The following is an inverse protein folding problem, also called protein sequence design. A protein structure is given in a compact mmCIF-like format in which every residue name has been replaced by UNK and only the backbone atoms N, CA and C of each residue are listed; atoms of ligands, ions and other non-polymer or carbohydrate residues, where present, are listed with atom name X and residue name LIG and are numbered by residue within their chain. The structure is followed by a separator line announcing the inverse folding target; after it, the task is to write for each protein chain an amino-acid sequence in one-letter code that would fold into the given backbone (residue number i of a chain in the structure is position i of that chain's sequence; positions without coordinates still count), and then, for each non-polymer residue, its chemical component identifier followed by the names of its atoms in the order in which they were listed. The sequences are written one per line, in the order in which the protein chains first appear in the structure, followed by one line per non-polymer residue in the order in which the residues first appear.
data_IF_791019165077
#
_entry.id   IF_791019165077
#
_cell.length_a   1.000
_cell.length_b   1.000
_cell.length_c   1.000
_cell.angle_alpha   90.00
_cell.angle_beta   90.00
_cell.angle_gamma   90.00
#
_symmetry.space_group_name_H-M   'P 1'
#
loop_
_entity.id
_entity.type
_entity.pdbx_description
1 polymer ?
#
# COMPACT_ATOMS: atom_id res chain seq x y z
N UNK A 1 5.33 42.74 45.90
CA UNK A 1 4.21 43.73 47.02
C UNK A 1 2.56 42.45 46.68
N UNK A 2 2.86 41.55 47.74
CA UNK A 2 1.04 41.27 48.29
C UNK A 2 0.49 40.33 47.41
N UNK A 3 0.90 38.96 48.01
CA UNK A 3 -0.23 37.84 47.77
C UNK A 3 -1.91 37.99 48.75
N UNK A 4 -1.91 36.77 48.60
CA UNK A 4 -3.22 36.34 48.18
C UNK A 4 -4.69 35.84 49.00
N UNK A 5 -5.35 35.24 48.24
CA UNK A 5 -6.69 34.66 49.11
C UNK A 5 -7.46 33.75 48.47
N UNK A 6 -7.94 32.24 48.59
CA UNK A 6 -8.18 31.55 49.77
C UNK A 6 -9.00 31.26 49.39
N UNK A 7 -8.78 29.44 49.42
CA UNK A 7 -9.70 28.12 49.30
C UNK A 7 -11.41 28.17 50.45
N UNK A 8 -12.36 28.30 50.20
CA UNK A 8 -12.91 26.92 51.00
C UNK A 8 -12.84 25.38 50.51
N UNK A 9 -12.80 24.63 51.21
CA UNK A 9 -13.25 23.43 51.28
C UNK A 9 -14.50 23.04 51.20
N UNK A 10 -15.36 22.06 50.30
CA UNK A 10 -16.39 21.70 51.04
C UNK A 10 -16.34 20.34 51.13
N UNK A 11 -17.14 19.87 52.39
CA UNK A 11 -16.44 18.54 52.75
C UNK A 11 -17.73 17.56 52.46
N UNK A 12 -17.24 16.21 52.45
CA UNK A 12 -17.96 15.22 52.41
C UNK A 12 -19.09 14.81 53.08
N UNK A 13 -20.27 14.27 52.60
CA UNK A 13 -20.96 13.66 53.61
C UNK A 13 -21.47 11.98 52.99
N UNK A 14 -20.98 11.63 54.32
CA UNK A 14 -21.08 9.74 53.85
C UNK A 14 -22.73 9.93 54.42
N UNK A 15 -23.45 8.91 53.64
CA UNK A 15 -24.44 8.31 54.02
C UNK A 15 -24.97 6.81 53.66
N UNK A 16 -24.66 6.15 54.79
CA UNK A 16 -24.78 5.34 55.04
C UNK A 16 -26.65 5.00 54.61
N UNK A 17 -26.74 3.35 54.49
CA UNK A 17 -27.80 2.95 55.28
C UNK A 17 -28.44 1.48 53.90
N UNK A 18 -28.39 0.39 54.15
CA UNK A 18 -29.00 -0.69 54.78
C UNK A 18 -29.14 -1.76 54.51
N UNK A 19 -28.85 -2.81 54.90
CA UNK A 19 -29.18 -4.38 54.28
C UNK A 19 -30.46 -4.98 54.55
N UNK A 20 -30.82 -5.42 53.36
CA UNK A 20 -32.35 -6.18 53.60
C UNK A 20 -31.84 -7.70 52.69
N UNK A 21 -31.96 -8.52 53.35
CA UNK A 21 -32.19 -9.90 53.33
C UNK A 21 -33.47 -10.66 53.26
N UNK A 22 -33.75 -11.73 52.57
CA UNK A 22 -34.52 -12.56 52.54
C UNK A 22 -34.96 -12.89 51.06
N UNK A 23 -35.30 -14.10 50.65
CA UNK A 23 -35.65 -15.44 51.27
C UNK A 23 -35.76 -16.37 50.23
N UNK A 24 -35.21 -17.19 50.47
CA UNK A 24 -34.91 -18.75 49.92
C UNK A 24 -36.87 -19.17 49.44
N UNK A 25 -36.58 -19.59 47.79
CA UNK A 25 -37.40 -20.54 47.31
C UNK A 25 -36.78 -21.70 46.54
N UNK A 26 -36.32 -22.40 46.68
CA UNK A 26 -36.25 -23.50 46.63
C UNK A 26 -37.55 -24.44 45.96
N UNK A 27 -37.54 -24.60 44.35
CA UNK A 27 -37.96 -26.05 44.07
C UNK A 27 -37.42 -26.06 42.58
N UNK A 28 -37.39 -27.34 41.94
CA UNK A 28 -37.46 -28.07 41.06
C UNK A 28 -36.25 -28.61 40.03
N UNK A 29 -35.42 -29.65 40.11
CA UNK A 29 -34.73 -30.42 39.70
C UNK A 29 -35.86 -30.69 38.15
N UNK A 30 -34.98 -30.23 36.81
CA UNK A 30 -35.17 -31.28 35.47
C UNK A 30 -33.72 -31.45 35.15
N UNK A 31 -33.24 -32.51 34.96
CA UNK A 31 -32.35 -32.73 34.35
C UNK A 31 -33.07 -32.40 32.45
N UNK A 32 -31.90 -31.56 32.33
CA UNK A 32 -31.83 -31.27 30.67
C UNK A 32 -30.57 -31.03 30.33
N UNK A 33 -29.68 -32.18 29.79
CA UNK A 33 -28.61 -32.35 29.14
C UNK A 33 -28.82 -32.06 27.93
N UNK A 34 -28.86 -30.58 27.47
CA UNK A 34 -28.45 -30.07 26.36
C UNK A 34 -27.26 -29.13 26.46
N UNK A 35 -26.47 -29.70 26.28
CA UNK A 35 -25.27 -28.79 25.49
C UNK A 35 -25.01 -28.50 24.36
N UNK A 36 -26.64 -27.46 24.28
CA UNK A 36 -27.03 -26.77 22.62
C UNK A 36 -25.68 -25.92 22.61
N UNK A 37 -24.70 -26.27 21.58
CA UNK A 37 -23.70 -24.76 21.10
C UNK A 37 -24.71 -23.84 20.56
N UNK A 38 -25.25 -23.06 21.24
CA UNK A 38 -25.96 -21.97 20.17
C UNK A 38 -25.11 -21.43 19.07
N UNK A 39 -25.36 -22.23 17.95
CA UNK A 39 -25.30 -21.90 16.46
C UNK A 39 -25.97 -20.95 16.24
N UNK A 40 -25.70 -20.11 16.76
CA UNK A 40 -26.60 -18.40 16.07
C UNK A 40 -26.08 -18.07 14.76
N UNK A 41 -27.14 -18.14 13.79
CA UNK A 41 -27.11 -18.14 12.70
C UNK A 41 -25.61 -16.51 12.50
N UNK A 42 -24.55 -16.28 11.56
CA UNK A 42 -23.96 -15.46 11.48
C UNK A 42 -24.11 -14.40 10.76
N UNK A 43 -24.90 -13.55 11.38
CA UNK A 43 -25.83 -12.07 10.54
C UNK A 43 -24.78 -10.64 10.10
N UNK A 44 -23.38 -10.75 10.52
CA UNK A 44 -22.16 -9.49 10.36
C UNK A 44 -21.02 -10.12 10.17
N UNK A 45 -20.25 -9.69 9.77
CA UNK A 45 -19.29 -9.55 10.01
C UNK A 45 -18.05 -8.52 10.34
N UNK A 46 -16.75 -8.23 10.60
CA UNK A 46 -16.64 -7.45 10.81
C UNK A 46 -15.25 -7.20 9.57
N UNK A 47 -14.79 -5.81 9.30
CA UNK A 47 -14.19 -6.08 8.21
C UNK A 47 -12.92 -4.38 8.68
N UNK A 48 -11.30 -4.27 8.19
CA UNK A 48 -10.41 -3.41 8.71
C UNK A 48 -9.81 -3.47 7.14
N UNK A 49 -9.57 -2.45 7.34
CA UNK A 49 -8.92 -1.55 6.17
C UNK A 49 -8.14 -0.36 6.73
N UNK A 50 -6.95 0.49 5.56
CA UNK A 50 -6.75 1.81 5.81
C UNK A 50 -7.16 3.12 4.84
N UNK A 51 -8.44 3.15 4.00
CA UNK A 51 -9.12 3.53 3.12
C UNK A 51 -9.87 5.02 4.23
N UNK A 52 -8.98 5.72 4.35
CA UNK A 52 -9.38 6.74 5.23
C UNK A 52 -10.28 7.98 4.60
N UNK A 53 -9.75 8.04 3.24
CA UNK A 53 -10.42 9.26 2.74
C UNK A 53 -11.86 8.64 1.78
N UNK A 54 -12.95 9.98 2.13
CA UNK A 54 -14.09 9.53 2.24
C UNK A 54 -14.61 8.57 0.98
N UNK A 55 -14.07 8.90 -0.03
CA UNK A 55 -14.39 8.75 -1.48
C UNK A 55 -13.87 6.78 -1.41
N UNK A 56 -12.85 7.09 -1.30
CA UNK A 56 -12.39 5.38 -1.30
C UNK A 56 -12.84 4.75 -0.20
N UNK A 57 -12.61 4.99 1.05
CA UNK A 57 -13.97 4.68 2.16
C UNK A 57 -15.13 4.52 1.87
N UNK A 58 -16.03 5.24 1.04
CA UNK A 58 -17.63 5.21 0.04
C UNK A 58 -17.15 3.44 -0.55
N UNK A 59 -16.15 3.79 -1.73
CA UNK A 59 -16.04 2.67 -2.43
C UNK A 59 -15.88 1.30 -1.80
N UNK A 60 -14.92 1.49 -0.86
CA UNK A 60 -15.03 -0.28 -0.92
C UNK A 60 -15.94 -0.20 0.16
N UNK A 61 -16.47 0.15 0.91
CA UNK A 61 -17.79 0.27 1.39
C UNK A 61 -19.09 -0.20 0.54
N UNK A 62 -19.15 0.11 -0.30
CA UNK A 62 -20.27 -0.40 -1.52
C UNK A 62 -19.90 -1.67 -1.66
N UNK A 63 -19.13 -2.00 -2.32
CA UNK A 63 -18.77 -3.55 -2.74
C UNK A 63 -18.26 -4.45 -1.71
N UNK A 64 -18.06 -4.21 -0.75
CA UNK A 64 -17.90 -4.94 0.50
C UNK A 64 -19.17 -5.19 1.14
N UNK A 65 -20.16 -3.93 1.21
CA UNK A 65 -21.76 -4.40 1.25
C UNK A 65 -22.23 -5.40 0.47
N UNK A 66 -22.10 -5.20 -0.92
CA UNK A 66 -22.98 -6.07 -1.97
C UNK A 66 -22.05 -7.53 -2.23
N UNK A 67 -20.93 -7.08 -1.33
CA UNK A 67 -20.30 -8.95 -1.41
C UNK A 67 -20.70 -9.84 -0.05
N UNK A 68 -21.43 -8.82 0.89
CA UNK A 68 -21.79 -9.55 2.63
C UNK A 68 -23.11 -9.50 2.20
N UNK A 69 -24.24 -8.90 1.47
CA UNK A 69 -25.16 -9.64 0.80
C UNK A 69 -25.57 -10.58 0.19
N UNK A 70 -24.49 -11.24 -0.99
CA UNK A 70 -24.07 -12.16 -1.63
C UNK A 70 -24.09 -13.23 -0.42
N UNK A 71 -23.04 -12.90 0.20
CA UNK A 71 -22.69 -13.83 1.75
C UNK A 71 -23.55 -13.87 2.52
N UNK A 72 -25.16 -13.31 2.61
CA UNK A 72 -25.95 -12.79 3.91
C UNK A 72 -25.75 -12.79 4.82
N UNK A 73 -24.88 -11.56 4.75
CA UNK A 73 -24.01 -11.02 6.33
C UNK A 73 -23.90 -9.52 6.20
N UNK A 74 -24.27 -8.52 7.14
CA UNK A 74 -24.31 -7.09 7.48
C UNK A 74 -21.87 -7.40 7.31
N UNK A 75 -22.04 -6.40 6.65
CA UNK A 75 -20.26 -5.60 6.49
C UNK A 75 -20.25 -4.61 7.97
N UNK A 76 -19.58 -5.17 8.98
CA UNK A 76 -18.88 -3.91 9.37
C UNK A 76 -17.72 -2.92 9.32
N UNK A 77 -17.56 -2.15 8.72
CA UNK A 77 -16.36 -1.98 7.93
C UNK A 77 -15.71 -0.60 8.50
N UNK A 78 -14.59 -0.74 9.03
CA UNK A 78 -13.80 0.09 9.52
C UNK A 78 -12.50 0.11 9.15
N UNK A 79 -12.22 1.53 8.56
CA UNK A 79 -10.85 2.32 8.43
C UNK A 79 -10.05 2.95 9.20
N UNK A 80 -8.86 2.50 9.49
CA UNK A 80 -7.39 3.71 10.32
C UNK A 80 -6.69 4.16 9.39
N UNK A 81 -5.55 5.22 9.32
CA UNK A 81 -4.68 5.21 9.17
C UNK A 81 -3.45 4.89 8.94
N UNK A 82 -3.04 4.72 7.61
CA UNK A 82 -2.01 3.60 7.06
C UNK A 82 -1.14 3.41 8.21
N UNK A 83 -0.34 4.54 8.76
CA UNK A 83 0.46 4.23 9.63
C UNK A 83 0.07 3.26 10.80
N UNK A 84 -1.42 3.43 11.41
CA UNK A 84 -1.82 2.68 12.77
C UNK A 84 -2.01 1.23 11.95
N UNK A 85 -2.34 0.67 11.18
CA UNK A 85 -3.01 0.00 10.58
C UNK A 85 -1.90 -1.80 11.20
N UNK A 86 -0.83 -1.93 10.72
CA UNK A 86 0.53 -2.94 11.10
C UNK A 86 -0.10 -2.82 13.01
N UNK A 87 0.68 -1.73 13.50
CA UNK A 87 0.89 -1.72 14.83
C UNK A 87 -0.81 -2.02 15.67
N UNK A 88 -1.82 -1.58 15.29
CA UNK A 88 -3.01 -2.21 15.69
C UNK A 88 -3.59 -3.71 15.57
N UNK A 89 -3.27 -3.96 14.08
CA UNK A 89 -3.18 -5.57 13.72
C UNK A 89 -2.42 -6.26 14.69
N UNK A 90 -1.08 -6.38 15.11
CA UNK A 90 -0.12 -6.90 16.30
C UNK A 90 -0.81 -6.93 17.52
N UNK A 91 -1.63 -5.91 17.75
CA UNK A 91 -1.96 -5.95 19.30
C UNK A 91 -3.43 -6.66 19.23
N UNK A 92 -3.86 -6.78 18.40
CA UNK A 92 -5.38 -7.61 18.22
C UNK A 92 -5.03 -9.05 17.66
N UNK A 93 -3.84 -9.55 17.10
CA UNK A 93 -3.47 -10.24 17.37
C UNK A 93 -3.33 -10.87 18.72
N UNK A 94 -2.64 -10.39 19.37
CA UNK A 94 -2.06 -10.99 20.67
C UNK A 94 -3.44 -10.81 21.67
N UNK A 95 -4.20 -9.78 21.46
CA UNK A 95 -5.61 -10.03 22.21
C UNK A 95 -6.56 -11.18 21.28
N UNK A 96 -6.56 -11.68 20.46
CA UNK A 96 -7.11 -12.68 19.44
C UNK A 96 -8.86 -11.85 19.44
N UNK A 97 -8.58 -10.34 19.00
CA UNK A 97 -9.33 -9.09 18.83
C UNK A 97 -9.49 -9.07 17.35
N UNK A 98 -9.01 -9.22 16.45
CA UNK A 98 -8.58 -9.58 14.81
C UNK A 98 -9.91 -9.32 14.30
N UNK A 99 -10.61 -8.52 12.84
CA UNK A 99 -11.65 -8.26 12.66
C UNK A 99 -11.53 -9.83 11.44
N UNK A 100 -12.66 -10.14 10.99
CA UNK A 100 -13.18 -11.41 10.69
C UNK A 100 -12.01 -11.36 8.89
N UNK A 101 -12.31 -10.14 8.31
CA UNK A 101 -11.82 -9.60 7.01
C UNK A 101 -10.76 -8.65 6.93
N UNK A 102 -9.55 -8.85 6.69
CA UNK A 102 -8.19 -7.63 7.06
C UNK A 102 -7.81 -7.11 5.84
N UNK A 103 -7.33 -6.26 5.17
CA UNK A 103 -6.33 -5.57 4.54
C UNK A 103 -5.25 -5.23 5.07
N UNK A 104 -4.62 -5.82 4.22
CA UNK A 104 -2.82 -5.31 4.29
C UNK A 104 -2.13 -4.95 2.93
N UNK A 105 -1.18 -4.32 3.16
CA UNK A 105 -0.29 -3.56 2.12
C UNK A 105 0.62 -4.86 1.93
N UNK A 106 0.78 -5.70 0.40
CA UNK A 106 0.99 -6.58 0.09
C UNK A 106 2.73 -7.09 0.91
N UNK A 107 3.34 -5.76 1.10
CA UNK A 107 4.56 -6.12 1.91
C UNK A 107 4.50 -6.10 3.25
N UNK A 108 3.46 -6.11 3.73
CA UNK A 108 3.29 -6.21 5.70
C UNK A 108 3.14 -7.85 5.67
N UNK A 109 1.93 -8.28 4.71
CA UNK A 109 1.30 -10.02 4.88
C UNK A 109 2.15 -10.79 5.34
N UNK A 110 3.38 -10.77 4.94
CA UNK A 110 4.24 -12.04 5.56
C UNK A 110 4.94 -11.98 7.07
N UNK A 111 4.53 -10.28 7.78
CA UNK A 111 5.24 -10.14 8.74
C UNK A 111 3.89 -10.78 9.76
N UNK A 112 2.67 -10.51 9.41
CA UNK A 112 1.77 -10.65 9.81
C UNK A 112 1.21 -12.42 10.16
N UNK A 113 1.24 -12.74 8.36
CA UNK A 113 1.01 -14.51 8.55
C UNK A 113 2.28 -15.24 9.27
N UNK A 114 3.48 -14.63 9.95
CA UNK A 114 4.25 -15.26 10.76
C UNK A 114 3.87 -15.52 12.25
N UNK A 115 2.93 -14.19 12.45
CA UNK A 115 2.50 -14.87 13.71
C UNK A 115 1.40 -15.40 13.97
N UNK A 116 0.97 -16.24 13.01
CA UNK A 116 -0.42 -17.40 13.22
C UNK A 116 -0.90 -16.62 12.76
N UNK A 117 -1.64 -14.86 12.91
CA UNK A 117 -3.20 -14.38 13.32
C UNK A 117 -3.41 -14.74 11.57
N UNK A 118 -3.14 -14.98 10.53
CA UNK A 118 -4.18 -15.30 9.58
C UNK A 118 -4.30 -16.69 9.47
N UNK A 119 -5.59 -17.07 8.31
CA UNK A 119 -5.83 -18.14 8.10
C UNK A 119 -5.33 -18.68 6.05
N UNK A 120 -4.38 -19.57 6.01
CA UNK A 120 -4.47 -20.14 4.58
C UNK A 120 -5.71 -20.16 3.69
N UNK A 121 -5.84 -19.49 2.65
CA UNK A 121 -7.36 -19.47 1.75
C UNK A 121 -7.37 -21.10 1.13
N UNK A 122 -6.71 -21.56 0.80
CA UNK A 122 -7.04 -22.80 0.41
C UNK A 122 -7.79 -24.04 1.46
N UNK A 123 -7.82 -23.66 2.71
CA UNK A 123 -8.70 -24.05 3.82
C UNK A 123 -10.36 -23.74 3.72
N UNK A 124 -10.35 -22.84 2.63
CA UNK A 124 -12.12 -22.05 1.99
C UNK A 124 -12.55 -22.68 0.78
N UNK A 125 -11.23 -22.99 0.33
CA UNK A 125 -11.50 -23.34 -1.61
C UNK A 125 -11.69 -22.19 -2.28
N UNK A 126 -10.98 -20.83 -1.91
CA UNK A 126 -11.22 -20.12 -2.47
C UNK A 126 -10.16 -20.04 -3.54
N UNK A 127 -11.18 -19.61 -5.23
CA UNK A 127 -10.25 -19.99 -6.24
C UNK A 127 -9.18 -18.79 -6.85
N UNK A 128 -8.09 -19.88 -6.98
CA UNK A 128 -6.58 -18.75 -7.15
C UNK A 128 -6.63 -18.52 -8.53
N UNK A 129 -7.06 -19.58 -9.23
CA UNK A 129 -7.12 -19.62 -10.96
C UNK A 129 -7.31 -18.22 -11.74
N UNK A 130 -6.80 -18.42 -12.68
CA UNK A 130 -6.18 -16.57 -13.46
C UNK A 130 -5.97 -15.56 -13.08
N UNK A 131 -5.28 -15.95 -11.59
CA UNK A 131 -3.74 -14.95 -11.24
C UNK A 131 -2.70 -15.03 -11.77
N UNK A 132 -1.74 -13.66 -11.50
CA UNK A 132 -0.97 -14.38 -12.35
C UNK A 132 0.29 -14.52 -11.02
N UNK A 133 1.36 -15.77 -11.56
CA UNK A 133 2.07 -16.44 -10.45
C UNK A 133 2.96 -15.08 -9.22
N UNK A 134 3.38 -13.96 -10.03
CA UNK A 134 3.58 -13.02 -9.17
C UNK A 134 2.56 -12.20 -8.34
N UNK A 135 1.50 -11.95 -8.97
CA UNK A 135 0.18 -11.24 -7.93
C UNK A 135 0.09 -12.29 -6.76
N UNK A 136 -0.41 -13.55 -6.98
CA UNK A 136 -0.26 -14.52 -5.77
C UNK A 136 0.70 -14.30 -5.04
N UNK A 137 2.01 -14.55 -5.44
CA UNK A 137 3.43 -14.41 -4.55
C UNK A 137 3.52 -13.23 -3.26
N UNK A 138 2.34 -12.13 -3.79
CA UNK A 138 2.41 -10.84 -3.15
C UNK A 138 1.82 -11.26 -1.67
N UNK A 139 0.69 -12.32 -1.78
CA UNK A 139 -0.27 -13.04 -0.99
C UNK A 139 0.30 -14.35 -0.38
N UNK A 140 1.46 -14.64 -0.45
CA UNK A 140 2.12 -16.00 -0.19
C UNK A 140 2.95 -16.03 1.14
N UNK A 141 2.89 -16.78 2.27
CA UNK A 141 3.98 -16.76 2.97
C UNK A 141 4.07 -18.38 3.44
N UNK A 142 5.65 -19.27 3.38
CA UNK A 142 5.75 -20.47 3.44
C UNK A 142 4.62 -21.19 2.62
N UNK A 143 4.87 -20.96 1.14
CA UNK A 143 4.17 -21.65 -0.05
C UNK A 143 2.94 -22.00 1.04
N UNK A 144 2.01 -21.23 1.55
CA UNK A 144 0.64 -21.03 1.65
C UNK A 144 0.08 -19.57 1.18
N UNK A 145 -1.02 -19.44 0.41
CA UNK A 145 -1.49 -18.39 0.18
C UNK A 145 -2.63 -17.64 1.34
N UNK A 146 -2.40 -16.71 1.62
CA UNK A 146 -3.29 -15.84 3.06
C UNK A 146 -3.89 -14.48 2.64
N UNK A 147 -3.25 -14.12 1.54
CA UNK A 147 -4.58 -13.38 0.80
C UNK A 147 -4.24 -12.94 -1.24
N UNK A 148 -5.27 -12.05 -1.07
CA UNK A 148 -5.77 -11.65 -2.13
C UNK A 148 -6.00 -10.67 -2.58
N UNK A 149 -5.59 -9.75 -3.55
CA UNK A 149 -5.44 -8.61 -4.07
C UNK A 149 -6.52 -8.26 -5.41
N UNK A 150 -7.66 -7.82 -4.98
CA UNK A 150 -8.63 -7.92 -6.04
C UNK A 150 -7.93 -7.02 -7.54
N UNK A 151 -7.57 -6.10 -7.37
CA UNK A 151 -6.23 -5.61 -8.43
C UNK A 151 -5.26 -5.05 -7.53
N UNK A 152 -4.07 -4.88 -8.27
CA UNK A 152 -2.54 -4.52 -8.12
C UNK A 152 -2.14 -3.27 -8.86
N UNK A 153 -1.21 -2.54 -8.73
CA UNK A 153 -0.58 -1.42 -9.24
C UNK A 153 0.98 -1.75 -9.05
N UNK A 154 1.57 -0.53 -10.04
CA UNK A 154 2.86 0.04 -10.17
C UNK A 154 2.93 1.12 -10.48
N UNK A 155 4.56 1.37 -10.26
CA UNK A 155 4.80 2.93 -10.42
C UNK A 155 5.26 3.02 -12.25
N UNK A 156 4.92 4.22 -12.82
CA UNK A 156 5.14 4.72 -13.79
C UNK A 156 6.00 6.28 -13.85
N UNK A 157 6.22 6.15 -15.57
CA UNK A 157 6.65 8.11 -15.67
C UNK A 157 5.00 8.80 -16.33
N UNK A 158 4.80 9.79 -15.33
CA UNK A 158 4.44 11.20 -16.22
C UNK A 158 4.77 11.58 -16.83
N UNK A 159 3.91 12.19 -17.80
CA UNK A 159 4.59 13.82 -18.45
C UNK A 159 3.93 14.44 -18.85
N UNK A 160 3.86 15.79 -18.76
CA UNK A 160 3.39 17.29 -19.56
C UNK A 160 3.45 17.07 -20.89
N UNK A 161 2.45 16.37 -21.56
CA UNK A 161 2.48 16.78 -23.27
C UNK A 161 2.73 18.18 -24.04
N UNK A 162 2.36 19.03 -23.40
CA UNK A 162 2.48 20.38 -23.73
C UNK A 162 4.29 20.84 -23.37
N UNK A 163 4.45 20.48 -22.19
CA UNK A 163 5.98 20.79 -22.13
C UNK A 163 6.92 20.10 -22.87
N UNK A 164 7.09 18.98 -22.81
CA UNK A 164 7.60 17.89 -23.84
C UNK A 164 7.79 18.44 -25.28
N UNK A 165 6.34 19.01 -25.59
CA UNK A 165 6.06 19.69 -27.21
C UNK A 165 7.29 20.99 -27.39
N UNK A 166 6.62 21.90 -26.67
CA UNK A 166 7.16 22.81 -26.86
C UNK A 166 8.97 22.97 -26.33
N UNK A 167 9.21 22.00 -25.57
CA UNK A 167 11.40 21.82 -25.70
C UNK A 167 11.49 20.90 -26.83
N UNK A 168 10.62 20.63 -27.70
CA UNK A 168 10.95 19.04 -28.80
C UNK A 168 11.25 17.85 -28.20
N UNK A 169 11.08 18.19 -26.56
CA UNK A 169 11.95 16.78 -26.28
C UNK A 169 10.96 15.61 -25.61
N UNK A 170 11.40 14.57 -26.50
CA UNK A 170 11.05 13.11 -26.61
C UNK A 170 10.80 12.42 -25.29
N UNK A 171 9.87 11.51 -25.15
CA UNK A 171 9.67 10.57 -23.69
C UNK A 171 10.65 9.94 -23.62
N UNK A 172 11.18 10.06 -22.41
CA UNK A 172 12.84 9.37 -22.29
C UNK A 172 12.15 7.78 -21.91
N UNK A 173 13.36 7.52 -22.41
CA UNK A 173 13.24 5.80 -22.42
C UNK A 173 14.29 5.29 -21.65
N UNK A 174 15.51 6.04 -21.27
CA UNK A 174 16.63 5.81 -20.56
C UNK A 174 17.26 6.61 -19.65
N UNK A 175 17.63 6.07 -18.81
CA UNK A 175 18.59 7.37 -17.54
C UNK A 175 19.19 8.46 -18.29
N UNK A 176 19.53 8.34 -18.97
CA UNK A 176 20.71 9.12 -19.91
C UNK A 176 19.51 10.20 -21.01
N UNK A 177 18.60 10.09 -21.54
CA UNK A 177 17.47 10.57 -22.10
C UNK A 177 16.74 10.94 -20.86
N UNK A 178 16.58 10.63 -19.71
CA UNK A 178 15.95 11.19 -18.12
C UNK A 178 16.78 12.26 -17.92
N UNK A 179 17.83 12.19 -17.82
CA UNK A 179 18.82 13.62 -17.24
C UNK A 179 18.72 14.15 -18.50
N UNK A 180 18.55 14.17 -20.16
CA UNK A 180 18.89 15.55 -20.91
C UNK A 180 17.42 15.80 -21.10
N UNK A 181 16.21 15.17 -20.62
CA UNK A 181 14.80 15.65 -20.66
C UNK A 181 14.52 16.67 -19.56
N UNK A 182 14.94 15.99 -18.57
CA UNK A 182 15.23 16.71 -16.84
C UNK A 182 15.62 18.25 -17.44
N UNK A 183 17.24 18.31 -17.73
CA UNK A 183 17.60 19.13 -18.14
C UNK A 183 16.93 20.39 -18.73
N UNK A 184 16.28 19.87 -19.85
CA UNK A 184 16.27 20.46 -21.26
C UNK A 184 14.91 21.32 -20.49
N UNK A 185 13.79 20.45 -20.00
CA UNK A 185 12.49 21.29 -19.47
C UNK A 185 12.35 21.75 -17.87
N UNK A 186 13.84 22.16 -17.28
CA UNK A 186 14.17 22.93 -16.24
C UNK A 186 14.16 24.20 -16.96
N UNK A 187 13.38 25.17 -16.56
CA UNK A 187 13.43 26.63 -17.09
C UNK A 187 11.85 27.84 -16.44
N UNK A 188 11.90 28.69 -16.46
CA UNK A 188 10.95 29.31 -16.21
C UNK A 188 10.34 29.13 -13.97
N UNK A 189 11.64 28.79 -13.47
CA UNK A 189 10.65 28.46 -12.42
C UNK A 189 10.78 26.81 -12.32
N UNK A 190 10.28 26.41 -13.52
CA UNK A 190 9.94 24.67 -13.16
C UNK A 190 11.19 23.79 -13.31
N UNK A 191 10.72 22.40 -12.80
CA UNK A 191 11.40 20.98 -12.95
C UNK A 191 11.32 20.17 -13.92
N UNK A 192 12.30 19.68 -14.25
CA UNK A 192 12.09 18.96 -15.90
C UNK A 192 11.40 17.40 -14.80
N UNK A 193 11.55 17.48 -13.53
CA UNK A 193 11.74 16.13 -12.56
C UNK A 193 11.06 16.18 -10.81
N UNK A 194 10.24 15.25 -11.16
CA UNK A 194 10.08 15.07 -9.74
C UNK A 194 9.77 13.90 -9.36
N UNK A 195 9.92 12.92 -7.58
CA UNK A 195 9.80 12.17 -7.41
C UNK A 195 9.34 11.93 -5.53
N UNK A 196 8.97 11.39 -5.06
CA UNK A 196 8.59 10.92 -3.84
C UNK A 196 9.91 10.42 -3.30
N UNK A 197 11.24 11.40 -2.30
CA UNK A 197 11.87 10.99 -1.69
C UNK A 197 12.55 11.61 -0.32
N UNK A 198 10.65 11.55 -0.03
CA UNK A 198 10.28 11.72 1.48
C UNK A 198 11.10 10.25 2.63
N UNK A 199 10.97 10.59 3.74
CA UNK A 199 11.70 9.42 4.89
C UNK A 199 10.53 8.45 5.01
N UNK A 200 10.19 7.97 4.23
CA UNK A 200 9.02 6.67 4.31
C UNK A 200 9.31 5.61 3.33
N UNK A 201 8.61 4.83 3.53
CA UNK A 201 7.94 3.54 2.82
C UNK A 201 8.71 3.91 1.39
N UNK A 202 7.27 4.71 1.01
CA UNK A 202 6.82 4.97 -0.26
C UNK A 202 7.92 5.35 -1.22
N UNK A 203 9.21 6.19 -0.75
CA UNK A 203 10.12 6.94 -1.58
C UNK A 203 11.06 5.66 -1.91
N UNK A 204 11.20 4.75 -0.36
CA UNK A 204 11.91 3.41 -1.00
C UNK A 204 11.13 2.59 -2.14
N UNK A 205 9.82 2.26 -2.05
CA UNK A 205 9.21 2.07 -3.16
C UNK A 205 9.50 2.27 -4.65
N UNK A 206 9.36 3.75 -4.18
CA UNK A 206 9.73 4.84 -5.89
C UNK A 206 10.70 4.31 -6.53
N UNK A 207 11.77 4.37 -5.53
CA UNK A 207 13.03 4.17 -6.01
C UNK A 207 13.47 2.69 -6.13
N UNK A 208 12.85 1.76 -6.56
CA UNK A 208 12.77 0.31 -6.30
C UNK A 208 13.39 0.03 -7.69
N UNK A 209 12.45 0.16 -8.82
CA UNK A 209 12.29 0.55 -10.29
C UNK A 209 13.82 1.21 -10.85
N UNK A 210 14.73 1.61 -10.17
CA UNK A 210 15.59 2.02 -10.97
C UNK A 210 17.13 1.51 -10.25
N UNK A 211 16.88 0.67 -9.01
CA UNK A 211 17.64 -0.36 -8.34
C UNK A 211 17.32 -1.71 -8.95
N UNK A 212 16.44 -2.18 -9.34
CA UNK A 212 16.34 -3.06 -10.09
C UNK A 212 16.43 -3.18 -11.18
N UNK A 213 16.44 -2.04 -12.43
CA UNK A 213 16.26 -2.14 -13.26
C UNK A 213 18.42 -1.89 -13.76
N UNK A 214 18.80 -1.45 -12.51
CA UNK A 214 20.04 -1.60 -13.10
C UNK A 214 21.02 -2.79 -12.66
N UNK A 215 20.19 -3.73 -12.42
CA UNK A 215 20.56 -4.93 -11.64
C UNK A 215 21.16 -4.82 -10.23
N UNK A 216 20.81 -3.94 -9.63
CA UNK A 216 20.89 -3.82 -8.20
C UNK A 216 19.78 -4.85 -7.18
N UNK A 217 19.90 -4.88 -5.47
CA UNK A 217 19.54 -5.43 -5.08
C UNK A 217 19.07 -5.04 -3.51
N UNK A 218 18.03 -5.48 -3.05
CA UNK A 218 17.22 -5.12 -2.08
C UNK A 218 18.07 -5.82 -0.78
N UNK A 219 18.61 -6.93 -1.11
CA UNK A 219 19.57 -7.71 -0.12
C UNK A 219 20.83 -7.10 0.38
N UNK A 220 21.50 -6.42 -1.01
CA UNK A 220 22.71 -6.15 -0.98
C UNK A 220 22.61 -4.48 -1.72
N UNK A 221 22.69 -3.90 -0.59
CA UNK A 221 22.44 -2.48 -0.68
C UNK A 221 23.96 -1.41 -1.00
N UNK A 222 25.22 -1.93 -0.84
CA UNK A 222 26.38 -1.57 -1.07
C UNK A 222 26.60 -2.05 -2.48
N UNK A 223 26.74 -1.68 -3.52
CA UNK A 223 26.78 -2.31 -4.49
C UNK A 223 26.64 -1.10 -5.88
N UNK A 224 27.95 -1.10 -6.42
CA UNK A 224 27.68 -0.28 -7.56
C UNK A 224 26.34 -0.08 -8.31
N UNK A 225 26.30 -0.92 -8.87
CA UNK A 225 24.52 -1.00 -9.53
C UNK A 225 23.36 -0.38 -8.46
N UNK A 226 23.29 -0.08 -7.60
CA UNK A 226 22.54 0.79 -6.43
C UNK A 226 22.98 1.90 -6.12
N UNK A 227 24.74 2.15 -6.06
CA UNK A 227 25.11 3.57 -6.42
C UNK A 227 24.95 4.32 -7.47
N UNK A 228 25.09 3.73 -8.76
CA UNK A 228 24.60 4.49 -9.97
C UNK A 228 23.44 4.96 -9.59
N UNK A 229 21.75 3.90 -9.81
CA UNK A 229 20.86 4.37 -9.11
C UNK A 229 20.50 5.28 -8.42
N UNK A 230 21.04 5.66 -7.37
CA UNK A 230 21.08 6.48 -6.09
C UNK A 230 21.55 7.81 -6.97
N UNK A 231 22.75 7.60 -7.75
CA UNK A 231 23.28 8.74 -7.96
C UNK A 231 22.76 9.45 -9.73
N UNK A 232 22.07 8.85 -9.80
CA UNK A 232 20.84 9.74 -11.00
C UNK A 232 20.33 10.41 -10.30
N UNK A 233 19.77 9.89 -9.26
CA UNK A 233 18.76 11.06 -8.34
C UNK A 233 19.19 12.50 -7.98
N UNK A 234 20.84 12.04 -7.54
CA UNK A 234 21.72 13.24 -7.00
C UNK A 234 21.68 13.87 -7.73
N UNK A 235 22.65 13.44 -9.32
CA UNK A 235 22.43 14.34 -9.92
C UNK A 235 21.52 15.20 -10.80
N UNK A 236 20.45 14.71 -10.92
CA UNK A 236 19.15 15.23 -11.10
C UNK A 236 18.82 16.33 -10.19
N UNK A 237 19.20 16.37 -8.71
CA UNK A 237 19.10 17.44 -7.77
C UNK A 237 20.28 17.92 -8.18
N UNK A 238 21.34 18.07 -7.95
CA UNK A 238 22.68 18.70 -8.03
C UNK A 238 22.80 19.58 -9.44
N UNK A 239 22.17 19.19 -10.71
CA UNK A 239 22.39 20.01 -11.90
C UNK A 239 20.43 20.97 -12.03
N UNK A 240 20.04 21.24 -10.65
CA UNK A 240 18.90 21.70 -10.72
C UNK A 240 17.18 21.48 -11.53
N UNK A 241 17.93 19.76 -12.27
CA UNK A 241 16.42 19.64 -13.00
C UNK A 241 15.81 19.33 -11.76
N UNK A 242 16.03 18.67 -10.48
CA UNK A 242 14.58 17.96 -9.60
C UNK A 242 15.09 18.89 -8.22
N UNK A 243 13.81 19.21 -7.57
CA UNK A 243 13.65 20.13 -6.66
C UNK A 243 14.45 19.90 -5.19
N UNK A 244 15.43 19.92 -4.58
CA UNK A 244 16.02 19.70 -3.12
C UNK A 244 14.54 19.30 -2.14
N UNK A 245 13.66 19.74 -2.01
CA UNK A 245 12.27 20.25 -1.70
C UNK A 245 11.88 18.39 -1.95
N UNK A 246 12.18 17.48 -3.06
CA UNK A 246 11.82 16.25 -3.07
C UNK A 246 11.63 15.23 -1.99
N UNK A 247 12.75 15.82 -0.72
CA UNK A 247 12.83 15.48 0.28
C UNK A 247 12.05 15.12 1.37
N UNK A 248 10.75 15.98 1.10
CA UNK A 248 9.76 16.13 1.83
C UNK A 248 8.42 16.17 0.94
N UNK A 249 8.57 15.93 -0.30
CA UNK A 249 7.41 15.53 -1.04
C UNK A 249 6.85 14.12 -0.58
N UNK A 250 5.53 13.83 0.06
CA UNK A 250 5.09 13.00 -0.41
C UNK A 250 4.49 12.55 -2.18
N UNK A 251 3.92 11.26 -2.36
CA UNK A 251 3.51 10.73 -3.72
C UNK A 251 1.99 12.05 -3.92
N UNK A 252 1.45 12.42 -3.21
CA UNK A 252 0.48 13.19 -3.51
C UNK A 252 1.35 14.60 -3.52
N UNK A 253 2.53 14.93 -3.09
CA UNK A 253 2.79 16.76 -3.33
C UNK A 253 3.55 16.61 -4.85
N UNK A 254 4.39 15.47 -4.86
CA UNK A 254 4.58 15.72 -5.96
C UNK A 254 3.98 15.77 -7.38
N UNK A 255 2.52 14.89 -7.23
CA UNK A 255 1.50 14.78 -8.15
C UNK A 255 0.75 16.19 -8.11
N UNK A 256 0.68 17.19 -7.07
CA UNK A 256 0.44 18.54 -7.10
C UNK A 256 1.13 19.58 -7.70
N UNK A 257 2.97 19.26 -7.57
CA UNK A 257 3.49 19.76 -8.35
C UNK A 257 3.10 19.34 -10.00
N UNK A 258 3.29 18.45 -10.33
CA UNK A 258 3.37 18.39 -11.73
C UNK A 258 1.71 18.65 -12.33
N UNK A 259 0.90 18.63 -11.26
CA UNK A 259 -1.04 19.02 -11.78
C UNK A 259 -0.33 20.67 -12.08
N UNK A 260 0.63 21.39 -10.87
CA UNK A 260 0.19 23.06 -11.03
C UNK A 260 1.28 23.03 -12.33
N UNK A 261 1.70 22.88 -12.84
CA UNK A 261 2.56 22.56 -14.09
C UNK A 261 4.41 23.20 -13.60
N UNK A 262 4.57 22.86 -12.10
CA UNK A 262 5.94 23.18 -11.74
C UNK A 262 6.86 22.20 -11.98
N UNK A 263 6.31 20.87 -12.22
CA UNK A 263 7.16 20.07 -13.02
C UNK A 263 6.39 19.04 -14.05
N UNK A 264 7.37 19.05 -14.82
CA UNK A 264 7.16 18.24 -16.58
C UNK A 264 7.20 16.69 -16.15
N UNK A 265 7.50 16.31 -15.40
CA UNK A 265 7.74 14.68 -15.45
C UNK A 265 7.79 14.37 -13.94
N UNK A 266 7.03 13.20 -13.35
CA UNK A 266 6.88 12.43 -12.18
C UNK A 266 6.71 10.83 -12.03
N UNK A 267 7.25 10.43 -11.28
CA UNK A 267 7.16 9.20 -10.63
C UNK A 267 6.08 9.21 -10.15
N UNK A 268 4.59 8.33 -10.56
CA UNK A 268 3.68 7.77 -9.46
C UNK A 268 2.60 6.79 -10.31
N UNK A 269 1.90 6.62 -9.27
CA UNK A 269 1.51 5.56 -9.87
C UNK A 269 -0.13 5.71 -10.32
N UNK A 270 -0.77 4.97 -10.50
CA UNK A 270 -2.25 5.21 -11.42
C UNK A 270 -3.51 5.47 -10.65
N UNK A 271 -3.23 5.24 -9.56
CA UNK A 271 -4.05 5.98 -8.30
C UNK A 271 -4.00 7.24 -8.25
N UNK A 272 -3.06 8.04 -8.99
CA UNK A 272 -3.29 9.88 -9.52
C UNK A 272 -4.45 10.10 -10.89
N UNK A 273 -4.54 9.09 -11.50
CA UNK A 273 -5.31 9.22 -12.77
C UNK A 273 -6.42 10.09 -12.57
N UNK A 274 -7.20 10.03 -11.88
CA UNK A 274 -8.41 10.44 -11.32
C UNK A 274 -8.25 11.80 -11.28
N UNK A 275 -7.59 12.38 -10.46
CA UNK A 275 -7.53 13.64 -10.43
C UNK A 275 -6.49 14.52 -11.14
N UNK A 276 -5.47 13.60 -11.90
CA UNK A 276 -4.98 14.27 -13.57
C UNK A 276 -6.48 14.62 -14.19
N UNK A 277 -7.57 13.59 -14.50
CA UNK A 277 -8.07 13.63 -15.69
C UNK A 277 -9.45 15.22 -15.36
N UNK A 278 -9.24 15.36 -14.03
CA UNK A 278 -10.13 16.26 -13.52
C UNK A 278 -9.76 17.82 -13.97
N UNK A 279 -8.21 18.17 -14.16
CA UNK A 279 -8.33 19.38 -15.08
C UNK A 279 -7.89 18.87 -16.95
N UNK A 280 -9.13 19.79 -17.41
CA UNK A 280 -9.29 19.63 -18.73
C UNK A 280 -8.29 20.72 -19.21
N UNK A 281 -7.30 21.52 -18.86
CA UNK A 281 -6.26 22.10 -18.98
C UNK A 281 -4.53 21.57 -18.98
N UNK A 282 -5.12 20.21 -18.48
CA UNK A 282 -3.70 19.20 -18.46
C UNK A 282 -3.87 18.18 -19.33
N UNK A 283 -2.71 18.15 -20.18
CA UNK A 283 -2.34 17.36 -21.01
C UNK A 283 -1.25 16.46 -21.00
N UNK A 284 -1.83 15.20 -20.34
CA UNK A 284 -0.52 14.34 -19.11
C UNK A 284 -0.36 13.16 -20.81
N UNK A 285 0.50 12.39 -20.33
CA UNK A 285 0.73 10.84 -20.59
C UNK A 285 1.50 10.10 -19.85
N UNK A 286 1.33 8.89 -20.07
CA UNK A 286 2.27 7.97 -19.16
C UNK A 286 3.31 7.11 -20.24
N UNK A 287 4.53 6.86 -19.82
CA UNK A 287 5.27 5.64 -20.15
C UNK A 287 5.82 4.89 -19.19
N UNK A 288 6.76 3.79 -19.89
CA UNK A 288 7.18 2.90 -18.56
C UNK A 288 8.45 3.39 -17.74
N UNK A 289 8.64 3.42 -16.53
CA UNK A 289 9.91 4.20 -15.87
C UNK A 289 11.33 4.14 -17.10
N UNK A 290 11.93 5.17 -16.66
CA UNK A 290 13.31 5.03 -17.87
C UNK A 290 14.19 4.03 -16.91
N UNK A 291 14.68 2.93 -18.04
CA UNK A 291 15.71 2.28 -17.95
C UNK A 291 17.41 2.43 -17.78
N UNK A 292 18.56 1.71 -17.44
CA UNK A 292 19.33 2.11 -17.47
C UNK A 292 20.12 2.23 -19.12
N UNK A 293 19.95 1.33 -20.02
CA UNK A 293 19.97 1.16 -21.27
C UNK A 293 18.71 0.84 -22.11
N UNK A 294 18.98 1.68 -23.14
CA UNK A 294 17.78 0.78 -24.27
C UNK A 294 17.86 -0.49 -24.91
N UNK A 295 16.75 -1.17 -24.98
CA UNK A 295 16.01 -2.15 -25.08
C UNK A 295 15.78 -3.10 -23.69
N UNK A 296 16.45 -2.54 -22.54
CA UNK A 296 16.13 -3.34 -21.26
C UNK A 296 14.27 -2.59 -20.83
N UNK A 297 13.73 -3.85 -20.38
CA UNK A 297 12.41 -3.73 -19.93
C UNK A 297 12.52 -3.66 -18.43
N UNK A 298 11.89 -2.53 -18.01
CA UNK A 298 11.73 -1.49 -16.17
C UNK A 298 11.56 -2.80 -15.65
N UNK A 299 12.05 -2.99 -14.60
CA UNK A 299 11.71 -4.42 -13.40
C UNK A 299 11.01 -2.80 -12.38
N UNK A 300 9.54 -3.44 -12.02
CA UNK A 300 8.90 -2.47 -10.86
C UNK A 300 8.71 -3.26 -10.27
N UNK A 301 8.42 -2.15 -9.20
CA UNK A 301 7.66 -2.63 -7.52
C UNK A 301 6.29 -3.23 -8.09
N UNK A 302 6.00 -4.51 -7.37
CA UNK A 302 4.31 -4.95 -7.20
C UNK A 302 3.69 -4.62 -6.04
N UNK A 303 2.69 -3.29 -6.18
CA UNK A 303 1.80 -3.08 -5.45
C UNK A 303 1.05 -3.53 -4.94
N UNK A 304 -0.41 -2.67 -4.28
CA UNK A 304 -1.69 -3.40 -3.75
C UNK A 304 -1.77 -4.04 -2.61
N UNK A 305 -2.87 -4.14 -2.28
CA UNK A 305 -3.63 -4.42 -1.04
C UNK A 305 -4.23 -5.64 -1.41
N UNK A 306 -3.87 -6.57 0.07
CA UNK A 306 -3.92 -7.84 -0.03
C UNK A 306 -5.21 -8.52 0.66
N UNK A 307 -6.59 -8.83 0.48
CA UNK A 307 -7.46 -8.95 1.59
C UNK A 307 -7.23 -10.72 2.34
N UNK A 308 -7.38 -10.98 3.83
CA UNK A 308 -6.89 -11.66 4.43
C UNK A 308 -8.04 -12.47 5.05
N UNK A 309 -7.76 -13.55 5.60
CA UNK A 309 -8.62 -14.05 6.63
C UNK A 309 -8.00 -14.66 8.25
N UNK A 310 -8.22 -13.27 8.95
CA UNK A 310 -7.38 -13.43 10.30
C UNK A 310 -8.53 -14.41 11.26
N UNK A 311 -7.41 -14.74 12.05
CA UNK A 311 -7.52 -16.33 13.38
C UNK A 311 -8.52 -15.44 14.18
N UNK A 312 -9.95 -16.21 14.05
CA UNK A 312 -10.85 -15.72 14.82
C UNK A 312 -11.58 -16.96 15.87
N UNK A 313 -12.19 -16.57 16.99
CA UNK A 313 -13.10 -17.55 17.82
C UNK A 313 -14.16 -18.77 17.09
N UNK A 314 -14.84 -17.89 15.70
CA UNK A 314 -15.95 -18.62 15.44
C UNK A 314 -15.50 -19.03 13.86
N UNK A 315 -15.41 -20.40 13.78
CA UNK A 315 -15.86 -20.98 12.15
C UNK A 315 -17.00 -20.51 11.33
N UNK A 316 -17.94 -20.15 12.01
CA UNK A 316 -19.00 -20.06 11.18
C UNK A 316 -18.40 -18.38 10.49
N UNK A 317 -18.21 -17.57 11.06
CA UNK A 317 -17.57 -16.02 11.32
C UNK A 317 -16.59 -15.93 9.64
N UNK A 318 -15.80 -16.97 9.94
CA UNK A 318 -14.54 -17.43 8.78
C UNK A 318 -14.99 -17.44 7.89
N UNK A 319 -15.89 -18.75 7.72
CA UNK A 319 -16.67 -19.02 6.20
C UNK A 319 -17.08 -17.52 5.53
N UNK A 320 -17.92 -17.08 6.45
CA UNK A 320 -18.63 -15.77 5.63
C UNK A 320 -17.74 -14.80 5.12
N UNK A 321 -16.51 -14.89 5.83
CA UNK A 321 -15.92 -13.88 5.72
C UNK A 321 -14.86 -14.37 4.09
N UNK A 322 -14.68 -15.50 4.12
CA UNK A 322 -14.15 -16.44 3.39
C UNK A 322 -15.12 -15.79 1.52
N UNK A 323 -16.66 -16.41 2.17
CA UNK A 323 -17.67 -16.02 0.95
C UNK A 323 -17.39 -14.44 0.52
N UNK A 324 -17.18 -13.17 1.17
CA UNK A 324 -16.83 -12.22 0.94
C UNK A 324 -16.04 -12.03 0.42
N UNK A 325 -14.69 -12.57 0.94
CA UNK A 325 -13.29 -12.57 0.15
C UNK A 325 -13.29 -12.87 -1.61
N UNK A 326 -13.85 -14.34 -1.37
CA UNK A 326 -13.93 -14.62 -3.16
C UNK A 326 -14.99 -13.80 -3.82
N UNK A 327 -16.01 -13.36 -3.34
CA UNK A 327 -17.03 -12.03 -4.28
C UNK A 327 -16.02 -11.20 -4.71
N UNK A 328 -15.24 -10.33 -3.82
CA UNK A 328 -14.44 -9.42 -4.01
C UNK A 328 -13.15 -9.74 -4.89
N UNK A 329 -12.81 -10.88 -5.15
CA UNK A 329 -12.10 -11.26 -6.26
C UNK A 329 -12.45 -11.97 -7.06
N UNK A 330 -13.98 -12.05 -7.56
CA UNK A 330 -14.55 -12.54 -8.55
C UNK A 330 -14.20 -11.43 -10.23
N UNK A 331 -14.23 -12.11 -11.42
CA UNK A 331 -13.91 -11.29 -12.29
C UNK A 331 -14.75 -10.02 -12.55
N UNK A 332 -15.91 -9.93 -12.20
CA UNK A 332 -16.78 -8.65 -12.35
C UNK A 332 -16.06 -7.74 -11.68
N UNK A 333 -16.17 -7.92 -10.07
CA UNK A 333 -15.18 -6.94 -9.03
C UNK A 333 -14.00 -6.60 -9.16
N UNK A 334 -13.19 -7.74 -9.46
CA UNK A 334 -11.72 -7.22 -9.89
C UNK A 334 -11.75 -5.83 -10.76
N UNK A 335 -12.74 -6.04 -11.97
CA UNK A 335 -12.83 -5.33 -12.84
C UNK A 335 -13.28 -3.65 -12.79
N UNK A 336 -14.36 -3.98 -11.83
CA UNK A 336 -15.03 -2.83 -11.03
C UNK A 336 -14.33 -2.12 -10.03
N UNK A 337 -13.62 -3.15 -9.28
CA UNK A 337 -12.22 -2.40 -8.58
C UNK A 337 -11.42 -1.54 -9.37
N UNK A 338 -10.67 -1.95 -10.12
CA UNK A 338 -9.96 -1.42 -10.89
C UNK A 338 -10.02 -0.30 -11.80
N UNK A 339 -10.93 -0.38 -12.53
CA UNK A 339 -11.83 0.96 -13.09
C UNK A 339 -12.24 1.81 -12.31
N UNK A 340 -12.30 1.65 -10.95
CA UNK A 340 -12.60 3.15 -10.08
C UNK A 340 -11.38 3.86 -9.23
N UNK A 341 -10.42 2.54 -9.02
CA UNK A 341 -8.97 3.14 -8.51
C UNK A 341 -7.92 3.48 -9.47
N UNK A 342 -8.34 3.36 -10.99
CA UNK A 342 -7.59 3.07 -11.38
C UNK A 342 -6.21 2.38 -11.96
N UNK A 343 -6.54 1.10 -11.47
CA UNK A 343 -5.00 0.08 -10.76
C UNK A 343 -5.73 -1.36 -11.82
N UNK A 344 -4.50 -2.34 -11.93
CA UNK A 344 -4.71 -3.23 -12.92
C UNK A 344 -4.94 -4.53 -12.19
N UNK A 345 -6.71 -5.18 -12.88
CA UNK A 345 -7.03 -6.06 -12.14
C UNK A 345 -6.23 -7.24 -12.03
N UNK A 346 -6.43 -7.73 -10.96
CA UNK A 346 -5.24 -9.34 -10.60
C UNK A 346 -5.23 -10.36 -11.45
N UNK A 347 -6.45 -10.57 -12.18
CA UNK A 347 -6.88 -11.67 -13.27
C UNK A 347 -6.49 -11.55 -14.52
N UNK A 348 -5.74 -12.13 -14.91
CA UNK A 348 -4.91 -12.19 -16.45
C UNK A 348 -5.69 -11.52 -17.32
N UNK A 349 -6.38 -12.45 -17.90
CA UNK A 349 -7.53 -12.79 -18.57
C UNK A 349 -8.54 -11.39 -18.65
N UNK A 350 -8.86 -10.40 -17.32
CA UNK A 350 -9.44 -9.68 -17.08
C UNK A 350 -8.37 -8.15 -17.38
N UNK A 351 -7.12 -8.05 -16.90
CA UNK A 351 -5.93 -7.21 -17.00
C UNK A 351 -6.08 -7.04 -18.93
N UNK A 352 -5.66 -7.99 -19.54
CA UNK A 352 -6.01 -7.92 -20.91
C UNK A 352 -6.65 -7.17 -21.95
N UNK A 353 -7.98 -7.53 -21.20
CA UNK A 353 -9.35 -6.89 -21.75
C UNK A 353 -9.15 -5.79 -21.01
N UNK A 354 -8.78 -4.72 -20.44
CA UNK A 354 -8.62 -3.75 -19.86
C UNK A 354 -7.80 -3.00 -20.45
N UNK A 355 -6.87 -3.56 -20.77
CA UNK A 355 -5.69 -2.92 -21.24
C UNK A 355 -5.79 -3.08 -23.03
N UNK A 356 -6.83 -3.54 -23.48
CA UNK A 356 -7.14 -3.16 -24.63
C UNK A 356 -8.19 -2.05 -25.12
N UNK A 357 -8.76 -1.45 -24.18
CA UNK A 357 -9.83 -0.56 -23.99
C UNK A 357 -9.38 0.87 -23.69
N UNK A 358 -8.65 1.10 -22.96
CA UNK A 358 -7.59 2.07 -21.80
C UNK A 358 -5.89 1.72 -22.50
N UNK A 359 -5.71 2.93 -23.61
CA UNK A 359 -3.98 2.82 -23.80
C UNK A 359 -3.10 3.15 -22.66
N UNK A 360 -3.65 4.22 -21.37
CA UNK A 360 -2.96 4.65 -20.08
C UNK A 360 -2.38 3.05 -19.49
N UNK A 361 -3.70 2.40 -19.13
CA UNK A 361 -3.94 1.28 -18.60
C UNK A 361 -3.01 0.16 -19.18
N UNK A 362 -2.79 0.32 -20.07
CA UNK A 362 -2.34 -0.77 -21.07
C UNK A 362 -0.47 -0.56 -20.65
N UNK A 363 -0.10 0.88 -20.28
CA UNK A 363 1.07 0.74 -19.72
C UNK A 363 1.33 0.19 -18.39
N UNK A 364 0.09 0.58 -17.58
CA UNK A 364 0.39 -0.88 -15.89
C UNK A 364 0.23 -1.99 -16.28
N UNK A 365 -0.44 -2.69 -16.97
CA UNK A 365 -0.72 -4.20 -16.95
C UNK A 365 0.87 -4.47 -17.44
N UNK A 366 1.39 -3.78 -18.73
CA UNK A 366 1.98 -4.71 -19.12
C UNK A 366 3.44 -4.37 -17.95
N UNK A 367 3.43 -3.05 -17.14
CA UNK A 367 4.49 -3.19 -16.16
C UNK A 367 4.45 -4.11 -14.95
N UNK A 368 3.01 -3.92 -14.67
CA UNK A 368 2.39 -5.34 -14.07
C UNK A 368 3.32 -7.33 -14.20
N UNK A 369 2.80 -7.21 -15.27
CA UNK A 369 3.78 -8.46 -16.23
C UNK A 369 4.99 -8.99 -15.33
N UNK A 370 5.71 -7.94 -15.26
CA UNK A 370 7.22 -7.68 -15.21
C UNK A 370 7.82 -7.13 -13.63
N UNK A 371 6.57 -7.29 -12.90
CA UNK A 371 6.83 -6.66 -11.69
C UNK A 371 7.34 -7.69 -10.63
N UNK A 372 7.86 -7.14 -9.75
CA UNK A 372 8.79 -7.78 -8.67
C UNK A 372 8.05 -7.54 -7.25
N UNK A 373 7.81 -8.35 -6.27
CA UNK A 373 7.46 -8.25 -5.24
C UNK A 373 8.41 -7.97 -4.47
N UNK A 374 7.99 -7.27 -3.31
CA UNK A 374 8.94 -6.45 -2.39
C UNK A 374 9.45 -7.05 -1.52
N UNK A 375 8.36 -8.28 -0.73
CA UNK A 375 9.60 -9.31 -0.01
C UNK A 375 9.67 -10.50 -0.45
N UNK A 376 9.58 -10.85 -1.35
CA UNK A 376 10.43 -11.87 -2.55
C UNK A 376 11.65 -12.88 -2.06
N UNK A 377 12.46 -11.64 -1.51
CA UNK A 377 13.89 -12.33 -1.30
C UNK A 377 13.86 -11.75 0.65
N UNK A 378 13.95 -10.67 1.07
CA UNK A 378 14.18 -10.66 2.26
C UNK A 378 12.60 -10.62 2.94
N UNK A 379 11.50 -11.19 2.64
CA UNK A 379 10.58 -11.97 3.60
C UNK A 379 10.06 -10.49 4.73
N UNK A 380 10.01 -11.45 5.44
CA UNK A 380 9.79 -10.26 6.99
C UNK A 380 10.86 -9.56 7.40
N UNK A 381 11.81 -9.46 6.51
CA UNK A 381 13.13 -8.63 6.84
C UNK A 381 12.99 -7.09 5.53
N UNK A 382 11.91 -7.10 5.15
CA UNK A 382 11.89 -6.09 4.18
C UNK A 382 11.75 -4.52 4.73
N UNK A 383 11.12 -4.49 5.69
CA UNK A 383 10.79 -3.08 6.22
C UNK A 383 12.17 -2.94 6.73
N UNK A 384 13.34 -3.28 7.09
CA UNK A 384 14.34 -2.85 7.45
C UNK A 384 15.52 -2.27 6.42
N UNK A 385 15.17 -3.20 5.16
CA UNK A 385 15.45 -2.87 3.87
C UNK A 385 15.19 -1.43 3.23
N UNK A 386 13.84 -1.64 3.28
CA UNK A 386 13.03 -0.30 3.40
C UNK A 386 13.35 1.09 4.09
N UNK A 387 14.07 0.54 5.28
CA UNK A 387 14.18 1.74 6.12
C UNK A 387 15.32 2.34 5.68
N UNK A 388 16.79 1.41 5.33
CA UNK A 388 18.00 1.53 4.94
C UNK A 388 17.81 2.49 3.27
N UNK A 389 17.14 2.16 2.59
CA UNK A 389 16.78 2.70 1.69
C UNK A 389 16.09 4.20 1.45
N UNK A 390 15.07 4.43 2.35
CA UNK A 390 14.89 5.96 2.22
C UNK A 390 15.92 6.70 3.32
N UNK A 391 16.54 5.71 4.34
CA UNK A 391 17.66 6.69 5.21
C UNK A 391 19.19 7.05 3.65
N UNK A 392 19.00 6.17 2.89
CA UNK A 392 20.03 6.49 1.94
C UNK A 392 19.68 7.84 0.85
N UNK A 393 18.03 7.77 0.67
CA UNK A 393 17.98 8.69 -0.47
C UNK A 393 17.96 9.82 0.45
N UNK A 394 17.70 10.11 1.49
CA UNK A 394 17.84 11.29 2.01
C UNK A 394 18.75 11.75 2.36
N UNK A 395 20.28 10.90 2.88
CA UNK A 395 21.52 11.27 3.12
C UNK A 395 22.33 11.90 2.28
N UNK A 396 21.71 11.05 0.92
CA UNK A 396 23.20 11.45 -0.88
C UNK A 396 21.89 12.27 -1.47
N UNK A 397 21.20 12.59 -1.31
CA UNK A 397 19.76 13.92 -1.81
C UNK A 397 19.92 14.90 -1.14
N UNK A 398 20.42 15.02 0.39
CA UNK A 398 20.84 16.20 1.29
C UNK A 398 22.23 16.64 0.63
N UNK A 399 23.10 15.78 0.68
CA UNK A 399 24.38 16.43 0.32
C UNK A 399 25.01 15.97 1.38
N UNK A 400 24.77 15.11 2.45
CA UNK A 400 25.17 14.54 3.34
C UNK A 400 26.34 13.47 3.34
N UNK A 401 25.78 12.54 2.63
CA UNK A 401 27.06 11.31 2.04
C UNK A 401 27.03 11.56 0.75
N UNK A 402 27.74 10.72 0.21
CA UNK A 402 27.61 10.06 -1.39
C UNK A 402 27.30 9.36 -1.23
N UNK A 403 26.39 8.68 -2.76
CA UNK A 403 25.61 7.48 -2.80
C UNK A 403 25.94 6.33 -2.64
N UNK A 404 27.40 5.65 -2.54
CA UNK A 404 28.01 4.53 -2.13
C UNK A 404 27.72 4.84 -0.42
N UNK A 405 28.85 5.86 -0.04
CA UNK A 405 28.52 6.20 1.58
C UNK A 405 26.84 5.81 2.25
N UNK A 406 26.29 6.50 1.72
CA UNK A 406 24.49 5.94 1.88
C UNK A 406 24.28 4.95 2.27
N UNK A 407 24.46 4.07 0.78
CA UNK A 407 23.84 2.22 0.69
C UNK A 407 25.11 1.76 1.64
N UNK A 408 26.28 1.93 2.04
CA UNK A 408 26.70 1.38 2.62
C UNK A 408 26.06 1.54 4.45
N UNK A 409 25.51 2.46 4.61
CA UNK A 409 24.49 2.76 5.83
C UNK A 409 23.58 2.33 5.97
N UNK A 410 22.80 2.47 4.41
CA UNK A 410 21.79 1.45 4.03
C UNK A 410 21.80 -0.02 4.87
N UNK A 411 22.69 -0.56 4.25
CA UNK A 411 22.83 -1.98 4.19
C UNK A 411 23.18 -2.34 5.52
N UNK A 412 23.81 -1.49 6.41
CA UNK A 412 24.27 -1.92 8.03
C UNK A 412 22.90 -1.53 8.34
N UNK A 413 21.50 -1.04 8.54
CA UNK A 413 20.80 -0.60 8.54
C UNK A 413 19.46 -2.24 8.44
N UNK A 414 20.14 -2.35 7.12
CA UNK A 414 18.93 -3.67 6.46
C UNK A 414 19.50 -5.18 7.15
N UNK A 415 20.97 -5.02 7.73
CA UNK A 415 21.36 -6.39 8.19
C UNK A 415 21.49 -5.98 10.05
N UNK A 416 21.19 -5.04 10.08
CA UNK A 416 21.04 -4.74 11.78
C UNK A 416 22.40 -4.95 12.72
N UNK A 417 23.23 -4.63 11.50
CA UNK A 417 24.55 -4.72 12.30
C UNK A 417 24.96 -3.26 12.42
#
# INVERSE_FOLDING_TARGET
MTPPAGRPARRIAARSVAAAALALATTGCADGTGTGSATGEVTSITVLDYYTQRSEHTQWNEVLTACGRTAGVRVEHTSVPPASLVPRVLRQASSRTLPDLLMLDNADLQQIAQTGALTPLDRYGIDTTGFAEGILSAGTYEGEVYGLAPYVSTVALFYNKDMLAEAGVAVPRTWDELKEAAAELTRDGRYGMAVDASATFESSWQFLPFLWSNGGHEKRLDTEQAAQALRLWVDLVENGSMSKSVLNWTQADVHDQFAAGRTAMMINGPWRIAALDGDEDLHWGVAPVPVPRAGQDPVTPLGGEVWTLPQGPSEERRKKAAEVLACLNSPSNTLTLAKQHFTVPSRTAVADRYAEQDPVMAVFVRSVEGARVRTRELGVRWPKAATGIYTAIQSALSGERTPEEALRHAQQIATGD
#
